data_IF_827175966759
#
_entry.id   IF_827175966759
#
_cell.length_a   1.000
_cell.length_b   1.000
_cell.length_c   1.000
_cell.angle_alpha   90.00
_cell.angle_beta   90.00
_cell.angle_gamma   90.00
#
_symmetry.space_group_name_H-M   'P 1'
#
loop_
_entity.id
_entity.type
_entity.pdbx_description
1 polymer ?
#
# COMPACT_ATOMS: atom_id res chain seq x y z
N UNK A 1 -39.30 13.84 -7.90
CA UNK A 1 -38.53 14.07 -9.00
C UNK A 1 -37.35 14.90 -8.12
N UNK A 2 -36.75 15.34 -7.55
CA UNK A 2 -35.70 15.84 -7.21
C UNK A 2 -34.77 15.23 -6.48
N UNK A 3 -35.58 14.36 -5.64
CA UNK A 3 -34.72 13.30 -4.54
C UNK A 3 -34.45 12.32 -5.50
N UNK A 4 -34.97 11.99 -6.26
CA UNK A 4 -34.61 10.83 -6.98
C UNK A 4 -33.14 11.22 -7.92
N UNK A 5 -33.41 12.31 -8.72
CA UNK A 5 -32.44 12.98 -8.99
C UNK A 5 -31.22 13.28 -8.48
N UNK A 6 -31.36 13.73 -7.26
CA UNK A 6 -29.91 13.61 -6.58
C UNK A 6 -29.23 11.63 -5.78
N UNK A 7 -30.17 11.21 -5.72
CA UNK A 7 -29.57 9.64 -4.99
C UNK A 7 -29.01 9.07 -6.65
N UNK A 8 -29.87 9.45 -7.95
CA UNK A 8 -29.22 8.50 -8.89
C UNK A 8 -27.93 9.65 -9.34
N UNK A 9 -27.93 10.80 -8.95
CA UNK A 9 -26.29 11.78 -9.56
C UNK A 9 -25.44 10.89 -8.55
N UNK A 10 -25.61 10.70 -7.30
CA UNK A 10 -24.13 10.95 -6.59
C UNK A 10 -24.12 9.10 -6.31
N UNK A 11 -24.99 8.29 -7.04
CA UNK A 11 -24.92 6.59 -6.98
C UNK A 11 -24.33 7.09 -8.17
N UNK A 12 -24.63 7.20 -9.32
CA UNK A 12 -23.80 7.50 -10.63
C UNK A 12 -22.55 7.57 -10.42
N UNK A 13 -22.28 9.27 -10.22
CA UNK A 13 -20.56 9.79 -9.40
C UNK A 13 -19.58 9.09 -8.83
N UNK A 14 -20.57 8.54 -7.87
CA UNK A 14 -19.72 7.74 -6.48
C UNK A 14 -19.30 5.91 -7.50
N UNK A 15 -20.30 5.34 -8.51
CA UNK A 15 -19.71 4.36 -9.37
C UNK A 15 -18.69 4.47 -10.23
N UNK A 16 -18.61 5.73 -10.91
CA UNK A 16 -17.36 6.63 -11.44
C UNK A 16 -16.22 6.58 -10.92
N UNK A 17 -16.15 7.25 -10.03
CA UNK A 17 -14.67 7.34 -8.57
C UNK A 17 -14.37 5.96 -8.33
N UNK A 18 -15.40 5.35 -7.52
CA UNK A 18 -15.03 3.99 -7.29
C UNK A 18 -14.19 3.11 -7.72
N UNK A 19 -13.72 2.78 -8.92
CA UNK A 19 -12.29 2.26 -9.67
C UNK A 19 -11.34 3.09 -9.52
N UNK A 20 -10.80 4.02 -9.23
CA UNK A 20 -9.63 5.53 -8.72
C UNK A 20 -9.12 5.05 -7.47
N UNK A 21 -10.18 5.03 -6.84
CA UNK A 21 -10.21 4.63 -5.78
C UNK A 21 -9.88 3.70 -4.70
N UNK A 22 -10.33 1.82 -5.53
CA UNK A 22 -9.67 0.61 -5.57
C UNK A 22 -8.38 0.64 -6.15
N UNK A 23 -8.32 1.37 -7.29
CA UNK A 23 -6.61 1.17 -7.46
C UNK A 23 -5.91 2.01 -6.77
N UNK A 24 -6.18 2.86 -6.03
CA UNK A 24 -4.88 3.70 -5.22
C UNK A 24 -4.97 3.28 -3.99
N UNK A 25 -5.93 3.09 -3.58
CA UNK A 25 -6.07 2.77 -1.73
C UNK A 25 -6.63 1.40 -1.31
N UNK A 26 -6.77 0.78 -2.47
CA UNK A 26 -6.87 -0.55 -2.18
C UNK A 26 -8.11 -1.29 -1.38
N UNK A 27 -8.68 -0.31 -1.45
CA UNK A 27 -9.85 -0.51 -0.25
C UNK A 27 -11.33 0.17 -1.20
N UNK A 28 -12.06 -0.97 -0.69
CA UNK A 28 -13.46 -0.60 -1.30
C UNK A 28 -14.36 -0.29 -0.40
N UNK A 29 -14.42 1.42 -0.70
CA UNK A 29 -15.11 2.18 0.04
C UNK A 29 -16.60 1.88 -0.43
N UNK A 30 -17.40 1.14 -0.46
CA UNK A 30 -18.78 0.51 -1.01
C UNK A 30 -19.98 1.74 -0.09
N UNK A 31 -19.35 1.32 1.34
CA UNK A 31 -20.02 2.46 2.31
C UNK A 31 -19.70 3.96 1.99
N UNK A 32 -19.06 3.95 1.33
CA UNK A 32 -18.97 5.49 1.16
C UNK A 32 -20.14 6.23 0.10
N UNK A 33 -20.93 5.14 -0.28
CA UNK A 33 -21.74 5.64 -1.48
C UNK A 33 -23.25 5.98 -0.41
N UNK A 34 -23.17 5.19 0.61
CA UNK A 34 -24.10 5.05 1.64
C UNK A 34 -24.18 6.58 2.55
N UNK A 35 -22.99 6.49 2.91
CA UNK A 35 -22.14 7.90 3.62
C UNK A 35 -22.56 8.87 2.83
N UNK A 36 -21.65 9.36 1.65
CA UNK A 36 -22.35 10.59 0.76
C UNK A 36 -23.98 10.77 0.50
N UNK A 37 -24.50 9.30 0.24
CA UNK A 37 -26.41 9.56 0.44
C UNK A 37 -27.12 10.21 1.53
N UNK A 38 -26.78 9.69 2.82
CA UNK A 38 -26.84 10.48 3.64
C UNK A 38 -26.36 11.80 4.17
N UNK A 39 -24.68 12.33 3.79
CA UNK A 39 -24.10 13.30 4.44
C UNK A 39 -24.82 14.61 3.32
N UNK A 40 -25.02 14.00 2.04
CA UNK A 40 -25.24 15.37 1.08
C UNK A 40 -26.86 16.28 1.90
N UNK A 41 -27.59 15.38 1.67
CA UNK A 41 -28.76 16.52 1.64
C UNK A 41 -28.89 16.92 3.09
N UNK A 42 -27.75 16.50 3.67
CA UNK A 42 -27.94 17.18 5.65
C UNK A 42 -26.94 18.35 5.22
N UNK A 43 -26.14 17.90 4.43
CA UNK A 43 -25.10 19.28 3.82
C UNK A 43 -25.76 20.28 3.36
N UNK A 44 -26.42 20.01 2.57
CA UNK A 44 -27.44 21.08 1.17
C UNK A 44 -28.89 21.40 1.94
N UNK A 45 -29.07 20.97 3.26
CA UNK A 45 -30.44 21.39 3.71
C UNK A 45 -30.27 22.37 5.18
N UNK A 46 -29.07 21.66 5.79
CA UNK A 46 -29.00 22.41 7.41
C UNK A 46 -27.54 22.93 7.30
N UNK A 47 -26.60 22.93 6.38
CA UNK A 47 -25.02 22.79 7.03
C UNK A 47 -25.19 24.14 6.12
N UNK A 48 -25.45 24.52 4.98
CA UNK A 48 -24.73 25.81 3.70
C UNK A 48 -25.70 26.23 4.04
N UNK A 49 -26.95 26.39 4.35
CA UNK A 49 -28.03 26.90 4.73
C UNK A 49 -27.58 28.10 5.74
N UNK A 50 -27.53 27.06 6.69
CA UNK A 50 -26.83 27.91 8.23
C UNK A 50 -25.73 28.75 8.11
N UNK A 51 -24.46 28.02 7.32
CA UNK A 51 -23.44 28.48 7.09
C UNK A 51 -23.87 30.20 6.34
N UNK A 52 -24.53 30.33 5.24
CA UNK A 52 -24.51 31.12 4.50
C UNK A 52 -25.71 32.32 5.42
N UNK A 53 -26.12 31.87 6.43
CA UNK A 53 -26.87 32.69 6.96
C UNK A 53 -25.86 33.46 8.24
N UNK A 54 -24.82 32.80 9.01
CA UNK A 54 -23.25 32.69 9.50
C UNK A 54 -23.45 34.14 9.05
N UNK A 55 -22.81 33.77 7.71
CA UNK A 55 -21.50 34.80 7.28
C UNK A 55 -22.73 36.06 7.56
N UNK A 56 -24.01 35.87 7.05
CA UNK A 56 -25.05 37.23 6.69
C UNK A 56 -25.21 38.56 8.23
N UNK A 57 -25.24 37.29 8.96
CA UNK A 57 -25.90 37.52 10.85
C UNK A 57 -24.23 38.36 11.52
N UNK A 58 -23.13 37.94 11.16
CA UNK A 58 -21.50 38.41 11.82
C UNK A 58 -21.61 39.96 12.13
N UNK A 59 -21.71 40.64 10.72
CA UNK A 59 -21.62 41.92 10.78
C UNK A 59 -22.73 42.57 11.82
N UNK A 60 -23.70 41.90 12.56
CA UNK A 60 -24.85 42.18 13.22
C UNK A 60 -24.77 41.74 14.68
N UNK A 61 -23.93 40.97 14.83
CA UNK A 61 -23.27 39.90 16.09
C UNK A 61 -24.06 38.72 16.17
N UNK A 62 -25.05 38.42 15.50
CA UNK A 62 -26.19 37.10 15.60
C UNK A 62 -25.54 35.81 14.99
N UNK A 63 -24.51 35.94 15.21
CA UNK A 63 -24.07 34.34 14.57
C UNK A 63 -24.58 32.91 15.17
N UNK A 64 -24.75 33.72 16.66
CA UNK A 64 -24.82 31.92 17.40
C UNK A 64 -25.65 30.94 17.07
N UNK A 65 -26.94 32.32 17.02
CA UNK A 65 -28.06 31.02 16.32
C UNK A 65 -27.76 30.35 14.85
N UNK A 66 -27.49 31.00 13.62
CA UNK A 66 -26.97 30.12 12.40
C UNK A 66 -25.93 29.25 13.15
N UNK A 67 -24.69 29.37 14.17
CA UNK A 67 -23.63 28.51 14.48
C UNK A 67 -24.22 27.30 15.21
N UNK A 68 -25.27 27.58 15.59
CA UNK A 68 -25.84 26.52 17.14
C UNK A 68 -26.07 25.32 15.82
N UNK A 69 -27.68 25.90 14.82
CA UNK A 69 -28.09 25.24 13.64
C UNK A 69 -27.01 24.44 13.14
N UNK A 70 -25.95 25.02 12.52
CA UNK A 70 -24.83 24.50 11.54
C UNK A 70 -24.13 22.99 12.76
N UNK A 71 -23.95 23.58 13.79
CA UNK A 71 -23.49 22.67 14.88
C UNK A 71 -24.71 20.99 14.70
N UNK A 72 -25.64 21.18 14.34
CA UNK A 72 -26.28 20.08 14.75
C UNK A 72 -25.90 19.67 13.36
N UNK A 73 -25.88 20.04 12.28
CA UNK A 73 -26.20 19.53 10.96
C UNK A 73 -24.70 18.82 10.62
N UNK A 74 -23.67 18.95 11.49
CA UNK A 74 -22.29 18.38 11.99
C UNK A 74 -22.30 17.17 12.66
N UNK A 75 -22.69 17.61 13.62
CA UNK A 75 -22.76 16.18 14.54
C UNK A 75 -24.32 15.13 14.17
N UNK A 76 -25.00 15.63 13.15
CA UNK A 76 -25.43 14.43 12.76
C UNK A 76 -24.91 13.76 11.09
N UNK A 77 -24.11 14.15 10.62
CA UNK A 77 -22.98 13.67 9.85
C UNK A 77 -21.40 13.18 10.87
N UNK A 78 -21.69 13.40 11.42
CA UNK A 78 -20.21 12.39 12.75
C UNK A 78 -21.34 11.35 13.13
N UNK A 79 -22.52 11.06 13.52
CA UNK A 79 -23.05 10.20 13.97
C UNK A 79 -23.26 9.29 12.48
N UNK A 80 -23.76 9.81 11.60
CA UNK A 80 -23.89 8.45 10.41
C UNK A 80 -22.72 8.38 9.90
N UNK A 81 -21.60 8.95 10.12
CA UNK A 81 -20.16 8.06 9.98
C UNK A 81 -20.01 7.02 10.68
N UNK A 82 -20.28 7.76 12.07
CA UNK A 82 -20.12 6.76 12.69
C UNK A 82 -20.77 5.46 12.72
N UNK A 83 -22.16 5.42 12.59
CA UNK A 83 -23.11 4.38 12.38
C UNK A 83 -22.53 3.49 10.99
N UNK A 84 -22.45 3.96 9.97
CA UNK A 84 -21.81 3.57 8.33
C UNK A 84 -20.23 3.00 8.51
N UNK A 85 -19.46 3.24 9.66
CA UNK A 85 -18.02 2.54 10.22
C UNK A 85 -18.11 1.58 10.43
N UNK A 86 -19.30 1.41 11.62
CA UNK A 86 -20.04 0.38 12.77
C UNK A 86 -20.08 -1.10 11.83
N UNK A 87 -20.36 -0.78 10.51
CA UNK A 87 -21.16 -2.03 9.52
C UNK A 87 -20.20 -3.39 9.17
N UNK A 88 -20.45 -4.20 9.72
CA UNK A 88 -19.22 -5.44 8.86
C UNK A 88 -19.01 -5.22 7.79
N UNK A 89 -18.28 -5.40 7.26
CA UNK A 89 -17.74 -5.13 5.69
C UNK A 89 -17.52 -3.73 4.95
N UNK A 90 -17.19 -2.94 6.04
CA UNK A 90 -17.17 -1.60 5.59
C UNK A 90 -15.90 -1.23 4.99
N UNK A 91 -15.20 -1.91 4.99
CA UNK A 91 -13.95 -2.08 4.13
C UNK A 91 -14.06 -3.25 3.58
N UNK A 92 -14.37 -3.25 2.33
CA UNK A 92 -13.94 -4.42 1.68
C UNK A 92 -12.32 -4.44 0.90
N UNK A 93 -11.36 -5.02 1.53
CA UNK A 93 -10.05 -5.37 0.91
C UNK A 93 -10.57 -5.80 -0.55
N UNK A 94 -10.00 -5.45 -1.60
CA UNK A 94 -9.77 -5.63 -2.73
C UNK A 94 -8.39 -6.21 -3.28
N UNK A 95 -8.33 -6.98 -3.56
CA UNK A 95 -6.68 -6.91 -4.04
C UNK A 95 -6.47 -5.78 -5.69
N UNK A 96 -5.10 -5.98 -5.50
CA UNK A 96 -4.41 -4.70 -6.54
C UNK A 96 -4.60 -4.91 -7.61
N UNK A 97 -5.65 -4.45 -7.98
CA UNK A 97 -5.79 -4.81 -10.19
C UNK A 97 -5.09 -4.08 -10.60
N UNK A 98 -4.59 -4.99 -11.59
CA UNK A 98 -3.32 -5.23 -12.58
C UNK A 98 -3.93 -3.33 -13.69
N UNK A 99 -2.89 -3.14 -13.64
CA UNK A 99 -3.41 -1.40 -14.63
C UNK A 99 -3.56 -1.52 -16.16
N UNK A 100 -3.38 -2.74 -16.58
CA UNK A 100 -4.24 -3.07 -17.80
C UNK A 100 -6.14 -3.38 -17.46
N UNK A 101 -6.62 -3.60 -16.07
CA UNK A 101 -7.60 -3.70 -16.10
C UNK A 101 -8.46 -2.05 -15.50
N UNK A 102 -7.28 -1.42 -15.13
CA UNK A 102 -7.81 -0.81 -14.99
C UNK A 102 -7.87 0.62 -15.76
N UNK A 103 -7.45 0.17 -16.68
CA UNK A 103 -7.58 0.82 -18.30
C UNK A 103 -8.22 0.22 -19.38
N UNK A 104 -9.20 -0.69 -18.73
CA UNK A 104 -10.04 -1.24 -19.15
C UNK A 104 -11.17 -0.79 -18.97
N UNK A 105 -11.71 -0.23 -17.34
CA UNK A 105 -12.79 0.10 -17.08
C UNK A 105 -12.55 1.91 -17.19
N UNK A 106 -11.55 2.23 -17.26
CA UNK A 106 -11.73 3.74 -17.66
C UNK A 106 -12.03 4.30 -19.62
N UNK A 107 -11.60 2.85 -19.88
CA UNK A 107 -11.86 3.08 -21.56
C UNK A 107 -13.60 2.56 -21.67
N UNK A 108 -13.74 2.07 -21.09
CA UNK A 108 -15.19 1.29 -20.62
C UNK A 108 -16.42 2.38 -20.09
N UNK A 109 -15.75 3.13 -19.40
CA UNK A 109 -16.67 3.98 -18.67
C UNK A 109 -16.38 5.38 -19.71
N UNK A 110 -15.61 6.03 -19.82
CA UNK A 110 -15.43 6.86 -21.10
C UNK A 110 -16.34 6.33 -22.16
N UNK A 111 -16.58 5.04 -22.49
CA UNK A 111 -17.24 5.05 -23.66
C UNK A 111 -18.64 4.98 -23.43
N UNK A 112 -19.20 4.51 -22.42
CA UNK A 112 -20.25 4.62 -21.40
C UNK A 112 -20.87 6.35 -21.59
N UNK A 113 -19.96 7.04 -21.16
CA UNK A 113 -20.36 8.44 -20.95
C UNK A 113 -20.01 9.34 -22.45
N UNK A 114 -19.20 9.08 -23.58
CA UNK A 114 -19.52 9.58 -24.74
C UNK A 114 -20.46 9.49 -25.87
N UNK A 115 -21.18 7.99 -25.80
CA UNK A 115 -22.32 7.46 -26.55
C UNK A 115 -23.65 8.00 -25.87
N UNK A 116 -24.62 8.69 -26.80
CA UNK A 116 -26.14 8.89 -26.07
C UNK A 116 -26.94 7.74 -26.52
N UNK A 117 -26.56 7.16 -27.27
CA UNK A 117 -27.20 5.29 -28.54
C UNK A 117 -27.15 4.40 -27.55
N UNK A 118 -27.95 3.18 -28.02
CA UNK A 118 -27.33 2.18 -27.43
C UNK A 118 -26.44 1.73 -27.59
N UNK A 119 -25.47 1.71 -28.19
CA UNK A 119 -23.72 1.77 -28.63
C UNK A 119 -23.16 2.13 -27.25
N UNK A 120 -23.61 2.59 -26.38
CA UNK A 120 -23.34 2.77 -25.40
C UNK A 120 -22.86 1.68 -24.45
N UNK A 121 -23.99 0.45 -24.56
CA UNK A 121 -23.71 -0.87 -23.53
C UNK A 121 -22.41 -2.00 -23.71
N UNK A 122 -22.33 -1.68 -25.27
CA UNK A 122 -20.54 -1.57 -25.74
C UNK A 122 -19.49 -1.69 -24.62
N UNK A 123 -19.75 -0.28 -23.54
CA UNK A 123 -18.65 0.08 -22.67
C UNK A 123 -18.84 -0.72 -22.16
N UNK A 124 -20.35 -1.60 -21.13
CA UNK A 124 -20.05 -2.52 -20.18
C UNK A 124 -18.98 -3.44 -20.63
N UNK A 125 -18.74 -4.23 -21.50
CA UNK A 125 -18.39 -5.64 -21.60
C UNK A 125 -17.27 -4.88 -21.42
N UNK A 126 -16.11 -4.01 -21.57
CA UNK A 126 -14.59 -3.88 -21.48
C UNK A 126 -14.61 -3.75 -19.69
N UNK A 127 -15.62 -3.11 -19.05
CA UNK A 127 -15.71 -2.86 -17.66
C UNK A 127 -16.06 -3.90 -16.89
N UNK A 128 -16.68 -5.43 -17.33
CA UNK A 128 -16.73 -6.12 -16.98
C UNK A 128 -15.78 -7.35 -17.44
N UNK A 129 -14.78 -7.25 -18.20
CA UNK A 129 -13.47 -7.61 -18.73
C UNK A 129 -12.72 -7.27 -17.78
N UNK A 130 -12.95 -5.99 -17.47
CA UNK A 130 -11.71 -5.51 -15.86
C UNK A 130 -11.84 -5.95 -15.31
N UNK A 131 -13.13 -6.15 -14.40
CA UNK A 131 -13.03 -6.81 -13.12
C UNK A 131 -13.16 -8.23 -12.85
N UNK A 132 -13.49 -8.62 -14.20
CA UNK A 132 -13.07 -10.58 -14.54
C UNK A 132 -11.30 -10.41 -14.18
N UNK A 133 -10.91 -9.31 -15.02
CA UNK A 133 -9.23 -9.77 -15.22
C UNK A 133 -8.43 -9.08 -13.85
N UNK A 134 -9.43 -8.92 -12.93
CA UNK A 134 -8.41 -8.14 -11.21
C UNK A 134 -8.20 -8.72 -10.48
N UNK A 135 -8.17 -10.16 -10.47
CA UNK A 135 -7.95 -10.64 -9.57
C UNK A 135 -6.44 -11.73 -10.46
N UNK A 136 -6.67 -11.49 -12.05
CA UNK A 136 -5.34 -12.60 -12.36
C UNK A 136 -4.01 -12.15 -12.03
N UNK A 137 -3.78 -10.23 -11.64
CA UNK A 137 -2.62 -10.16 -11.05
C UNK A 137 -1.55 -11.10 -10.86
N UNK A 138 -0.33 -11.07 -11.28
CA UNK A 138 0.80 -11.84 -10.37
C UNK A 138 1.13 -11.11 -9.22
N UNK A 139 1.12 -11.97 -8.20
CA UNK A 139 1.62 -11.54 -6.54
C UNK A 139 2.32 -11.40 -6.43
N UNK A 140 3.71 -10.33 -5.64
CA UNK A 140 4.93 -10.74 -5.39
C UNK A 140 4.95 -12.36 -4.55
N UNK A 141 5.54 -13.27 -4.68
CA UNK A 141 6.00 -14.85 -4.12
C UNK A 141 6.72 -14.06 -2.48
N UNK A 142 7.60 -13.24 -2.88
CA UNK A 142 8.36 -12.90 -1.55
C UNK A 142 8.58 -11.39 -1.29
N UNK A 143 8.38 -10.70 0.22
CA UNK A 143 8.08 -9.34 0.34
C UNK A 143 9.42 -8.79 1.48
N UNK A 144 10.37 -7.78 0.80
CA UNK A 144 10.89 -7.68 1.84
C UNK A 144 10.98 -6.15 2.14
N UNK A 145 10.42 -5.81 3.41
CA UNK A 145 10.55 -4.23 3.80
C UNK A 145 11.37 -3.36 4.25
N UNK A 146 11.06 -2.41 4.48
CA UNK A 146 11.86 -1.09 4.88
C UNK A 146 12.65 -2.17 6.23
N UNK A 147 13.97 -1.87 5.73
CA UNK A 147 15.24 -2.41 7.17
C UNK A 147 15.47 -3.31 7.17
N UNK A 148 15.05 -4.26 6.38
CA UNK A 148 14.72 -6.02 6.46
C UNK A 148 13.74 -6.65 7.56
N UNK A 149 13.36 -5.66 8.34
CA UNK A 149 12.86 -5.94 9.55
C UNK A 149 11.03 -6.58 9.65
N UNK A 150 10.71 -6.81 8.36
CA UNK A 150 9.54 -6.98 7.64
C UNK A 150 9.88 -7.98 6.53
N UNK A 151 9.85 -9.53 6.56
CA UNK A 151 10.44 -10.15 5.65
C UNK A 151 8.88 -11.34 5.39
N UNK A 152 8.36 -10.86 4.61
CA UNK A 152 7.14 -11.67 4.30
C UNK A 152 7.28 -12.88 2.82
N UNK A 153 6.88 -14.07 3.30
CA UNK A 153 6.41 -15.32 2.05
C UNK A 153 5.21 -15.47 1.70
N UNK A 154 5.14 -15.87 0.67
CA UNK A 154 3.70 -16.33 0.25
C UNK A 154 4.11 -18.15 0.04
N UNK A 155 2.83 -18.16 1.16
CA UNK A 155 2.62 -19.87 1.34
C UNK A 155 1.95 -20.26 -0.11
N UNK A 156 2.31 -21.67 0.02
CA UNK A 156 1.60 -22.94 -0.81
C UNK A 156 -0.20 -22.38 -1.08
N UNK A 157 -0.51 -22.14 -0.29
CA UNK A 157 -2.26 -21.71 0.03
C UNK A 157 -2.61 -20.42 -0.86
N UNK A 158 -1.06 -19.78 -0.96
CA UNK A 158 -1.39 -18.24 -2.13
C UNK A 158 -1.98 -17.36 -0.65
N UNK A 159 -1.36 -17.29 0.92
CA UNK A 159 -1.62 -16.37 1.96
C UNK A 159 0.27 -16.04 2.14
N UNK A 160 -0.47 -14.62 2.46
CA UNK A 160 0.95 -13.83 3.20
C UNK A 160 1.60 -14.39 4.77
N UNK A 161 2.62 -15.04 4.89
CA UNK A 161 3.05 -15.64 5.93
C UNK A 161 4.49 -14.34 6.42
N UNK A 162 4.53 -14.09 7.46
CA UNK A 162 5.65 -12.81 7.65
C UNK A 162 6.10 -12.94 8.91
N UNK A 163 7.54 -12.81 8.81
CA UNK A 163 8.50 -12.31 10.03
C UNK A 163 8.58 -10.75 10.17
N UNK A 164 7.44 -10.84 11.13
CA UNK A 164 7.76 -8.89 11.27
C UNK A 164 8.26 -9.03 12.99
N UNK A 165 9.34 -8.02 12.67
CA UNK A 165 10.19 -6.78 13.79
C UNK A 165 9.47 -5.83 14.42
N UNK A 166 10.03 -5.97 15.45
CA UNK A 166 9.61 -4.33 16.29
C UNK A 166 9.02 -3.30 15.41
N UNK A 167 7.99 -2.77 15.27
CA UNK A 167 7.07 -2.12 14.36
C UNK A 167 7.08 -2.13 12.77
N UNK A 168 6.83 -3.47 12.21
CA UNK A 168 6.69 -3.96 11.29
C UNK A 168 5.36 -3.61 11.05
N UNK A 169 4.20 -3.88 12.21
CA UNK A 169 2.81 -4.05 12.31
C UNK A 169 2.03 -3.14 11.00
N UNK A 170 2.50 -1.68 11.08
CA UNK A 170 1.88 -0.37 9.83
C UNK A 170 2.04 -1.08 8.60
N UNK A 171 2.93 -1.50 8.26
CA UNK A 171 3.72 -2.30 6.89
C UNK A 171 2.93 -3.47 6.65
N UNK A 172 3.01 -4.16 7.65
CA UNK A 172 2.31 -5.84 7.35
C UNK A 172 0.78 -5.10 7.27
N UNK A 173 0.36 -4.71 7.81
CA UNK A 173 -1.04 -4.04 7.78
C UNK A 173 -1.45 -3.54 6.40
N UNK A 174 -0.19 -2.88 5.48
CA UNK A 174 -0.91 -2.10 3.84
C UNK A 174 -0.41 -3.49 3.28
N UNK A 175 0.63 -4.41 3.56
CA UNK A 175 0.54 -5.38 2.70
C UNK A 175 -0.78 -6.42 2.61
N UNK A 176 -1.04 -6.94 3.79
CA UNK A 176 -2.42 -7.66 4.43
C UNK A 176 -3.40 -6.83 3.17
N UNK A 177 -3.72 -5.73 3.53
CA UNK A 177 -4.72 -4.84 2.67
C UNK A 177 -4.82 -5.11 0.84
N UNK A 178 -3.53 -4.55 0.77
CA UNK A 178 -3.12 -4.98 -0.69
C UNK A 178 -3.53 -6.05 -1.42
N UNK A 179 -3.13 -6.97 -0.36
CA UNK A 179 -3.44 -8.83 -1.10
C UNK A 179 -4.77 -8.96 -0.95
N UNK A 180 -5.92 -8.23 -0.20
CA UNK A 180 -7.33 -8.34 -0.28
C UNK A 180 -7.64 -9.49 0.81
N UNK A 181 -6.58 -9.79 1.81
CA UNK A 181 -6.47 -10.65 3.04
C UNK A 181 -7.32 -9.66 4.60
N UNK A 182 -8.16 -10.40 4.82
CA UNK A 182 -8.93 -9.65 6.19
C UNK A 182 -8.31 -9.92 7.62
N UNK A 183 -7.38 -11.05 7.53
CA UNK A 183 -6.74 -11.64 8.55
C UNK A 183 -5.92 -10.36 9.46
N UNK A 184 -5.74 -10.76 10.86
CA UNK A 184 -5.23 -9.66 11.36
C UNK A 184 -3.34 -9.95 11.37
N UNK A 185 -2.76 -8.79 11.28
CA UNK A 185 -1.82 -8.74 11.94
C UNK A 185 -1.27 -9.98 12.49
N UNK A 186 -1.64 -10.23 13.49
CA UNK A 186 -0.74 -11.04 14.61
C UNK A 186 -0.91 -12.37 14.23
N UNK A 187 -1.48 -12.74 13.09
CA UNK A 187 -2.03 -14.17 12.62
C UNK A 187 -0.75 -14.28 11.56
N UNK A 188 -0.64 -13.35 10.58
CA UNK A 188 0.28 -13.23 9.42
C UNK A 188 1.47 -13.45 10.22
N UNK A 189 1.82 -12.50 11.54
CA UNK A 189 3.00 -12.58 12.06
C UNK A 189 3.29 -13.87 13.08
N UNK A 190 2.38 -14.72 12.55
CA UNK A 190 2.51 -15.92 13.26
C UNK A 190 4.23 -16.57 12.46
N UNK A 191 4.30 -16.27 11.66
CA UNK A 191 5.93 -16.40 10.38
C UNK A 191 5.89 -18.81 10.36
N UNK A 192 4.42 -18.77 10.11
CA UNK A 192 4.32 -19.84 9.73
C UNK A 192 4.62 -20.79 8.97
N UNK A 193 5.02 -19.65 8.21
CA UNK A 193 5.81 -20.66 6.83
C UNK A 193 7.59 -20.95 7.08
N UNK A 194 8.21 -20.06 7.96
CA UNK A 194 9.44 -19.89 7.99
C UNK A 194 9.63 -20.88 9.49
N UNK A 195 11.09 -21.60 9.30
CA UNK A 195 11.73 -22.28 10.47
C UNK A 195 12.98 -21.15 10.88
N UNK A 196 12.56 -20.84 12.02
CA UNK A 196 14.04 -19.80 12.55
C UNK A 196 14.34 -20.70 14.11
N UNK A 197 15.98 -20.26 14.14
CA UNK A 197 16.30 -20.52 15.22
C UNK A 197 17.25 -19.06 15.63
N UNK A 198 18.29 -19.35 16.60
CA UNK A 198 18.94 -17.91 17.06
C UNK A 198 19.45 -17.40 16.55
N UNK A 199 19.80 -17.30 15.09
CA UNK A 199 20.68 -16.67 13.64
C UNK A 199 19.88 -16.50 12.70
N UNK A 200 19.02 -16.96 12.59
CA UNK A 200 18.13 -16.72 11.25
C UNK A 200 16.97 -17.73 11.07
N UNK A 201 16.39 -17.45 9.77
CA UNK A 201 14.94 -17.69 9.84
C UNK A 201 15.13 -18.29 8.15
N UNK A 202 14.75 -19.32 8.16
CA UNK A 202 14.18 -20.33 6.74
C UNK A 202 13.17 -20.39 6.24
N UNK A 203 12.82 -20.08 5.32
CA UNK A 203 11.30 -20.83 3.94
C UNK A 203 11.79 -21.18 3.00
N UNK A 204 10.45 -22.33 2.53
CA UNK A 204 10.77 -22.71 0.70
C UNK A 204 9.59 -21.94 0.00
N UNK A 205 9.83 -21.19 -0.83
CA UNK A 205 9.01 -20.49 -1.72
C UNK A 205 9.64 -21.02 -3.44
N UNK A 206 7.81 -22.20 -3.27
CA UNK A 206 8.08 -22.49 -5.49
C UNK A 206 9.20 -23.27 -5.47
N UNK A 207 9.76 -23.95 -4.75
CA UNK A 207 10.79 -24.79 -4.43
C UNK A 207 12.31 -24.09 -4.38
N UNK A 208 12.85 -22.87 -4.11
CA UNK A 208 13.61 -22.49 -3.85
C UNK A 208 13.79 -22.21 -2.37
N UNK A 209 15.04 -22.19 -1.81
CA UNK A 209 15.65 -21.71 -0.29
C UNK A 209 15.71 -20.47 -0.14
N UNK A 210 14.70 -19.57 0.45
CA UNK A 210 14.92 -18.74 1.02
C UNK A 210 15.47 -18.48 2.53
N UNK A 211 16.26 -17.65 2.82
CA UNK A 211 17.20 -17.46 3.73
C UNK A 211 17.08 -16.01 4.81
N UNK A 212 17.00 -15.77 5.27
CA UNK A 212 16.77 -14.50 6.54
C UNK A 212 17.72 -14.34 7.37
N UNK A 213 18.76 -14.01 7.33
CA UNK A 213 20.48 -13.61 8.05
C UNK A 213 19.95 -12.75 9.46
N UNK A 214 19.70 -13.02 10.61
CA UNK A 214 20.02 -12.00 11.02
C UNK A 214 21.71 -11.79 12.29
N UNK A 215 21.94 -12.89 12.21
CA UNK A 215 23.48 -12.53 12.68
C UNK A 215 24.73 -13.29 11.56
N UNK A 216 25.87 -12.73 11.26
CA UNK A 216 27.24 -12.82 10.55
C UNK A 216 27.81 -14.10 11.04
N UNK A 217 27.53 -15.01 11.76
CA UNK A 217 27.62 -16.74 12.54
C UNK A 217 27.02 -17.06 11.65
N UNK A 218 25.48 -17.12 10.94
CA UNK A 218 24.80 -17.92 9.83
C UNK A 218 24.92 -17.76 8.42
N UNK A 219 25.90 -17.05 8.24
CA UNK A 219 26.29 -16.52 6.97
C UNK A 219 27.27 -17.29 5.87
N UNK A 220 28.12 -18.30 7.12
CA UNK A 220 28.68 -19.67 6.33
C UNK A 220 27.68 -20.05 5.50
N UNK A 221 26.99 -20.84 6.28
CA UNK A 221 25.84 -21.40 5.79
C UNK A 221 24.77 -21.32 4.81
N UNK A 222 24.34 -20.09 5.19
CA UNK A 222 23.28 -19.68 4.12
C UNK A 222 23.63 -19.22 3.23
N UNK A 223 24.82 -18.88 3.05
CA UNK A 223 25.54 -18.10 1.51
C UNK A 223 25.88 -19.15 0.28
N UNK A 224 26.17 -20.43 1.03
CA UNK A 224 26.45 -21.66 0.03
C UNK A 224 25.14 -22.41 0.05
N UNK A 225 24.17 -22.63 0.69
CA UNK A 225 23.14 -23.26 0.83
C UNK A 225 21.63 -22.29 0.18
N UNK A 226 21.42 -20.80 0.50
CA UNK A 226 20.11 -20.32 -0.07
C UNK A 226 20.38 -20.00 -1.37
N UNK A 227 19.06 -19.98 -2.11
CA UNK A 227 18.91 -19.48 -3.07
C UNK A 227 18.57 -18.21 -3.93
N UNK A 228 17.80 -17.37 -2.46
CA UNK A 228 17.69 -16.16 -1.92
C UNK A 228 17.80 -16.08 -0.59
N UNK A 229 19.09 -15.03 -0.64
CA UNK A 229 19.36 -14.37 0.64
C UNK A 229 19.34 -13.20 1.18
N UNK A 230 18.84 -12.79 2.52
CA UNK A 230 18.42 -11.61 3.14
C UNK A 230 18.75 -11.34 4.22
N UNK A 231 19.95 -10.54 3.52
CA UNK A 231 20.92 -10.23 5.09
C UNK A 231 20.28 -8.69 5.98
N UNK A 232 19.96 -9.04 7.03
CA UNK A 232 19.30 -7.23 8.38
C UNK A 232 20.84 -6.54 8.40
N UNK A 233 21.80 -6.95 7.65
CA UNK A 233 22.82 -6.21 7.97
C UNK A 233 24.19 -5.64 6.87
N UNK A 234 25.20 -5.43 6.53
CA UNK A 234 25.65 -4.63 5.58
C UNK A 234 26.77 -6.18 5.09
N UNK A 235 26.93 -6.47 3.96
CA UNK A 235 27.47 -7.76 3.46
C UNK A 235 29.14 -7.95 3.80
N UNK A 236 29.31 -8.43 4.65
CA UNK A 236 30.51 -9.08 4.98
C UNK A 236 31.33 -9.39 3.48
N UNK A 237 33.00 -8.99 3.28
CA UNK A 237 33.47 -9.06 2.37
C UNK A 237 34.17 -10.73 2.48
N UNK A 238 33.08 -11.54 1.71
CA UNK A 238 33.29 -12.81 1.66
C UNK A 238 32.12 -13.86 1.17
N UNK A 239 31.09 -13.50 1.24
CA UNK A 239 30.07 -14.02 1.17
C UNK A 239 29.14 -14.19 -0.77
N UNK A 240 29.47 -15.11 -1.33
CA UNK A 240 29.27 -15.30 -2.73
C UNK A 240 28.02 -15.63 -2.71
N UNK A 241 26.91 -15.48 -3.08
CA UNK A 241 25.89 -16.02 -2.83
C UNK A 241 25.36 -16.61 -4.19
N UNK A 242 25.00 -18.11 -4.60
CA UNK A 242 24.61 -18.77 -5.65
C UNK A 242 23.15 -17.66 -6.46
N UNK A 243 22.86 -17.43 -5.60
CA UNK A 243 20.98 -16.39 -6.50
C UNK A 243 21.15 -14.88 -5.95
N UNK A 244 19.99 -14.31 -5.72
CA UNK A 244 19.91 -13.35 -5.23
C UNK A 244 19.68 -13.02 -3.94
N UNK A 245 21.50 -11.96 -3.60
CA UNK A 245 21.23 -11.60 -2.11
C UNK A 245 20.88 -10.12 -2.25
N UNK A 246 20.00 -9.78 -0.83
CA UNK A 246 19.60 -8.47 -0.65
C UNK A 246 20.17 -8.08 0.63
N UNK A 247 21.19 -7.31 0.99
CA UNK A 247 21.49 -6.36 2.01
C UNK A 247 20.91 -5.35 2.58
N UNK A 248 21.47 -5.09 3.99
CA UNK A 248 20.36 -4.15 4.50
C UNK A 248 21.44 -2.44 3.90
N UNK A 249 22.10 -2.18 2.87
CA UNK A 249 22.65 -1.47 2.49
C UNK A 249 21.88 -1.29 1.11
N UNK A 250 21.55 -2.27 0.29
CA UNK A 250 20.53 -2.58 -0.77
C UNK A 250 19.00 -1.98 -0.14
N UNK A 251 18.53 -2.23 0.79
CA UNK A 251 17.28 -2.18 1.31
C UNK A 251 17.68 -0.25 2.08
N UNK A 252 18.51 -0.12 1.90
CA UNK A 252 18.35 1.20 2.19
C UNK A 252 18.89 2.87 0.86
N UNK A 253 19.35 1.69 -0.03
CA UNK A 253 19.30 2.34 -1.15
C UNK A 253 18.25 2.14 -2.13
N UNK A 254 17.29 1.08 -2.44
CA UNK A 254 16.57 1.04 -3.51
C UNK A 254 15.25 0.74 -2.46
N UNK A 255 15.34 0.70 -0.96
CA UNK A 255 13.91 0.54 -0.63
C UNK A 255 13.22 -0.71 -0.31
N UNK A 256 12.37 -1.13 -0.61
CA UNK A 256 11.56 -2.51 -0.39
C UNK A 256 11.73 -3.28 -1.66
N UNK A 257 11.54 -4.40 -1.31
CA UNK A 257 11.91 -5.10 -2.71
C UNK A 257 10.41 -6.16 -2.45
N UNK A 258 10.39 -6.44 -3.92
CA UNK A 258 9.17 -7.26 -4.08
C UNK A 258 9.88 -8.46 -5.18
N UNK A 259 9.95 -9.40 -4.94
CA UNK A 259 10.44 -10.75 -6.22
C UNK A 259 9.25 -11.71 -6.43
N UNK A 260 9.85 -11.91 -7.42
CA UNK A 260 8.19 -12.93 -8.55
C UNK A 260 9.64 -13.79 -8.82
N UNK A 261 9.19 -15.55 -8.57
CA UNK A 261 9.80 -16.08 -8.85
C UNK A 261 8.92 -16.81 -9.92
N UNK A 262 9.48 -17.30 -11.27
CA UNK A 262 8.42 -18.31 -12.05
C UNK A 262 10.02 -18.95 -13.60
N UNK A 263 9.76 -20.03 -13.77
CA UNK A 263 10.28 -20.56 -14.81
C UNK A 263 11.85 -20.65 -14.36
N UNK A 264 12.39 -20.47 -13.33
CA UNK A 264 13.54 -21.11 -12.74
C UNK A 264 14.29 -19.46 -12.65
N UNK A 265 13.81 -18.82 -12.81
CA UNK A 265 14.40 -16.95 -12.42
C UNK A 265 13.71 -16.28 -11.57
N UNK A 266 14.42 -15.74 -10.33
CA UNK A 266 13.78 -14.32 -9.65
C UNK A 266 14.08 -13.22 -10.76
N UNK A 267 12.68 -12.10 -10.64
CA UNK A 267 13.28 -11.15 -11.05
C UNK A 267 12.64 -10.34 -9.62
N UNK A 268 13.36 -9.10 -9.67
CA UNK A 268 13.13 -8.20 -8.37
C UNK A 268 12.91 -7.32 -8.76
N UNK A 269 11.82 -6.45 -8.86
CA UNK A 269 11.13 -4.94 -8.54
C UNK A 269 11.61 -4.38 -7.29
N UNK A 270 12.38 -3.04 -7.48
CA UNK A 270 12.35 -2.11 -5.63
C UNK A 270 11.38 -0.90 -6.33
N UNK A 271 11.51 -0.30 -5.25
CA UNK A 271 10.83 1.07 -5.02
C UNK A 271 11.85 2.18 -5.46
N UNK A 272 12.54 1.94 -6.02
CA UNK A 272 14.27 2.65 -6.62
C UNK A 272 13.79 2.93 -8.20
N UNK A 273 13.84 1.42 -8.48
CA UNK A 273 13.49 1.64 -9.69
C UNK A 273 12.21 2.01 -10.39
N UNK A 274 11.12 1.60 -9.62
CA UNK A 274 9.66 2.28 -10.32
C UNK A 274 9.23 3.50 -9.45
N UNK A 275 9.65 4.37 -8.71
CA UNK A 275 9.68 5.50 -8.41
C UNK A 275 10.71 6.93 -8.79
N UNK A 276 12.14 6.03 -8.90
CA UNK A 276 13.21 7.08 -9.22
C UNK A 276 13.83 7.37 -7.89
N UNK A 277 14.77 7.95 -8.23
CA UNK A 277 15.91 8.50 -6.71
C UNK A 277 15.10 9.80 -7.10
N UNK A 278 14.64 10.25 -5.13
CA UNK A 278 14.14 11.35 -5.18
C UNK A 278 14.77 12.33 -4.16
N UNK A 279 14.94 13.41 -3.90
CA UNK A 279 15.61 14.33 -3.13
C UNK A 279 15.31 13.90 -1.56
N UNK A 280 14.45 13.47 -1.48
CA UNK A 280 14.01 12.90 -0.01
C UNK A 280 13.92 11.66 0.48
N UNK A 281 14.82 10.96 -0.91
CA UNK A 281 15.18 9.70 -0.62
C UNK A 281 16.21 9.65 0.14
N UNK A 282 16.76 8.61 1.09
CA UNK A 282 17.81 8.42 1.82
C UNK A 282 19.04 8.20 0.38
N UNK A 283 19.54 8.49 0.87
CA UNK A 283 21.34 8.50 -0.44
C UNK A 283 21.92 7.56 0.35
N UNK A 284 22.43 6.33 -0.24
CA UNK A 284 23.14 5.28 0.43
C UNK A 284 24.05 5.91 -0.12
N UNK A 285 25.35 5.84 1.09
CA UNK A 285 27.16 6.36 0.65
C UNK A 285 27.83 4.92 -0.37
N UNK A 286 27.15 4.40 -0.34
CA UNK A 286 27.91 2.87 -1.57
C UNK A 286 28.44 3.41 -2.73
N UNK A 287 28.30 4.94 -3.40
CA UNK A 287 28.86 5.46 -4.17
C UNK A 287 29.75 6.34 -4.05
N UNK A 288 29.97 7.13 -2.51
CA UNK A 288 30.88 8.02 -2.07
C UNK A 288 32.04 7.51 -1.76
N UNK A 289 32.23 6.12 -1.57
CA UNK A 289 33.46 4.77 -0.64
C UNK A 289 34.26 5.68 -1.89
N UNK A 290 35.57 6.23 -1.69
CA UNK A 290 36.84 6.48 -2.42
C UNK A 290 37.49 4.93 -3.09
N UNK A 291 37.74 4.78 -4.18
CA UNK A 291 38.12 3.37 -4.23
C UNK A 291 39.51 2.97 -3.22
N UNK A 292 39.54 1.71 -3.20
CA UNK A 292 40.41 1.64 -1.75
C UNK A 292 42.20 1.40 -2.01
N UNK A 293 42.12 2.48 -3.37
CA UNK A 293 43.73 2.71 -3.65
C UNK A 293 44.43 4.09 -3.28
N UNK A 294 43.19 4.71 -3.23
CA UNK A 294 44.09 6.31 -2.31
C UNK A 294 44.56 5.99 -0.85
N UNK A 295 45.89 6.29 -1.18
CA UNK A 295 46.86 5.69 0.12
C UNK A 295 46.52 6.73 0.76
N UNK A 296 46.75 6.53 2.37
CA UNK A 296 47.15 7.34 3.31
C UNK A 296 48.26 8.48 3.51
N UNK A 297 47.46 9.48 3.11
CA UNK A 297 48.01 10.81 3.72
C UNK A 297 46.68 11.89 3.43
N UNK A 298 46.41 12.58 4.27
CA UNK A 298 45.74 13.85 4.73
C UNK A 298 44.44 14.08 5.00
N UNK A 299 43.74 13.99 6.64
CA UNK A 299 42.37 14.20 7.22
C UNK A 299 42.41 15.50 7.59
N UNK A 300 42.22 16.58 7.30
CA UNK A 300 42.27 17.72 7.72
C UNK A 300 41.22 17.57 9.23
N UNK A 301 41.84 17.85 10.45
CA UNK A 301 41.12 17.61 11.60
C UNK A 301 39.92 18.66 11.52
N UNK A 302 38.70 17.70 12.08
CA UNK A 302 37.29 18.77 11.81
C UNK A 302 37.49 18.89 13.40
N UNK A 303 37.42 20.75 13.24
CA UNK A 303 37.33 21.10 14.65
C UNK A 303 36.41 20.56 15.46
N UNK A 304 36.71 20.31 16.52
CA UNK A 304 35.77 20.03 17.90
C UNK A 304 35.16 21.54 18.45
N UNK A 305 34.08 21.41 17.76
CA UNK A 305 32.97 22.31 19.19
C UNK A 305 32.69 21.54 20.50
N UNK A 306 32.73 22.09 21.38
CA UNK A 306 32.21 21.88 22.84
C UNK A 306 32.08 23.10 23.34
N UNK A 307 31.50 22.97 24.49
CA UNK A 307 29.82 22.89 24.44
C UNK A 307 28.93 24.31 24.04
#
# INVERSE_FOLDING_TARGET
>A
MFFGGIVASTLIASLAVAPFGIYHFHNTQLFAILANLVAIPICNIIVMPAALATLVAMPVGLEAAPLWVMGWGIEAMVWCAGWVAGLPGAVGRVPAIPTFAFVLMIVGGLWCALWSTRWRLLGVVPIVAGLVLAPAGRKPDVLVGRGAGLVAVRTDAGQLSALAGRGSNFELARWLEHDGDSRLQAEAAKASAFRCDAHGCTARVKGMLLAVANSPVALRDDCAAASILVLKFARPKGCKAAGPLIDADDIAAKGAHALYIGGGQVRIETVADTRGDRPWAPVSHRDDAPPADAGDDDWPARGRRSP
#
